data_IF_258719665229
#
_entry.id   IF_258719665229
#
_cell.length_a   1.000
_cell.length_b   1.000
_cell.length_c   1.000
_cell.angle_alpha   90.00
_cell.angle_beta   90.00
_cell.angle_gamma   90.00
#
_symmetry.space_group_name_H-M   'P 1'
#
loop_
_entity.id
_entity.type
_entity.pdbx_description
1 polymer ?
#
# COMPACT_ATOMS: atom_id res chain seq x y z
N UNK A 1 10.38 -18.32 -7.63
CA UNK A 1 11.45 -18.62 -6.92
C UNK A 1 11.92 -17.28 -5.81
N UNK A 2 11.83 -16.66 -6.87
CA UNK A 2 12.39 -15.07 -5.87
C UNK A 2 11.56 -14.40 -5.28
N UNK A 3 10.08 -15.14 -5.16
CA UNK A 3 9.20 -14.75 -3.79
C UNK A 3 9.24 -15.80 -2.64
N UNK A 4 9.82 -16.86 -2.75
CA UNK A 4 10.25 -18.16 -2.19
C UNK A 4 11.49 -17.68 -1.37
N UNK A 5 11.94 -17.15 -1.54
CA UNK A 5 13.22 -16.65 -0.68
C UNK A 5 13.40 -15.62 -0.01
N UNK A 6 13.35 -15.42 1.01
CA UNK A 6 13.54 -13.81 2.18
C UNK A 6 14.59 -13.54 1.83
N UNK A 7 15.77 -13.02 1.60
CA UNK A 7 16.81 -12.45 1.17
C UNK A 7 16.65 -12.09 2.95
N UNK A 8 18.28 -12.14 3.58
CA UNK A 8 18.68 -11.35 4.41
C UNK A 8 18.83 -10.56 4.28
N UNK A 9 18.69 -9.37 5.27
CA UNK A 9 19.46 -8.14 4.73
C UNK A 9 21.21 -8.52 5.15
N UNK A 10 21.72 -7.99 4.38
CA UNK A 10 22.96 -7.82 4.42
C UNK A 10 23.31 -7.07 6.04
N UNK A 11 24.44 -7.69 6.91
CA UNK A 11 25.00 -6.93 8.20
C UNK A 11 25.08 -5.67 7.52
N UNK A 12 24.24 -4.68 8.39
CA UNK A 12 24.68 -3.09 8.04
C UNK A 12 24.47 -2.40 9.55
N UNK A 13 25.55 -1.24 9.66
CA UNK A 13 25.89 -0.87 10.45
C UNK A 13 24.71 0.42 11.06
N UNK A 14 23.92 0.61 11.59
CA UNK A 14 22.98 2.10 11.44
C UNK A 14 23.85 2.75 12.32
N UNK A 15 24.41 3.94 10.91
CA UNK A 15 25.56 5.09 11.83
C UNK A 15 24.52 6.56 12.61
N UNK A 16 23.29 6.45 11.91
CA UNK A 16 22.39 7.67 12.36
C UNK A 16 21.26 7.29 12.82
N UNK A 17 20.81 7.69 13.60
CA UNK A 17 18.90 8.03 14.04
C UNK A 17 18.56 9.08 13.26
N UNK A 18 18.14 9.19 12.26
CA UNK A 18 16.88 9.89 11.27
C UNK A 18 15.71 10.54 11.87
N UNK A 19 15.48 11.97 11.89
CA UNK A 19 14.38 12.47 12.64
C UNK A 19 12.91 12.37 11.63
N UNK A 20 12.10 11.47 12.32
CA UNK A 20 10.61 11.42 11.49
C UNK A 20 9.33 12.02 11.69
N UNK A 21 8.46 12.57 10.69
CA UNK A 21 7.14 12.79 10.87
C UNK A 21 6.42 11.29 11.05
N UNK A 22 5.45 10.63 12.19
CA UNK A 22 4.36 9.94 11.57
C UNK A 22 3.20 11.19 10.94
N UNK A 23 2.95 10.47 10.01
CA UNK A 23 1.57 11.86 9.58
C UNK A 23 0.12 10.92 9.23
N UNK A 24 -0.41 11.36 10.12
CA UNK A 24 -2.17 10.43 10.15
C UNK A 24 -3.07 11.74 9.17
N UNK A 25 -3.16 11.08 7.50
CA UNK A 25 -4.54 12.16 8.07
C UNK A 25 -5.76 11.29 7.99
N UNK A 26 -6.27 11.85 8.54
CA UNK A 26 -8.00 11.66 9.07
C UNK A 26 -9.11 12.14 8.78
N UNK A 27 -10.59 11.44 8.40
CA UNK A 27 -11.51 12.06 8.54
C UNK A 27 -12.59 11.36 8.99
N UNK A 28 -13.26 11.73 9.74
CA UNK A 28 -14.45 11.29 11.11
C UNK A 28 -13.79 10.20 11.57
N UNK A 29 -12.11 9.81 11.95
CA UNK A 29 -12.36 8.94 12.69
C UNK A 29 -12.04 8.83 14.43
N UNK A 30 -12.61 9.53 14.62
CA UNK A 30 -12.43 10.01 16.40
C UNK A 30 -12.81 8.15 17.19
N UNK A 31 -12.81 7.15 16.76
CA UNK A 31 -13.10 5.57 16.99
C UNK A 31 -11.62 5.38 17.14
N UNK A 32 -11.18 5.74 16.22
CA UNK A 32 -9.82 4.80 16.23
C UNK A 32 -8.53 5.40 16.26
N UNK A 33 -8.47 7.12 15.89
CA UNK A 33 -7.25 7.70 15.85
C UNK A 33 -6.42 7.44 17.27
N UNK A 34 -6.95 7.12 18.37
CA UNK A 34 -6.17 7.33 19.36
C UNK A 34 -5.05 5.95 19.85
N UNK A 35 -5.63 5.20 19.36
CA UNK A 35 -5.16 3.88 19.18
C UNK A 35 -3.91 3.53 18.51
N UNK A 36 -3.97 4.43 17.30
CA UNK A 36 -2.82 4.27 16.32
C UNK A 36 -1.78 5.48 17.23
N UNK A 37 -2.43 6.93 17.51
CA UNK A 37 -1.55 7.62 18.63
C UNK A 37 -0.52 6.99 19.39
N UNK A 38 -1.01 6.51 20.19
CA UNK A 38 -0.82 5.36 21.34
C UNK A 38 -0.15 4.32 20.61
N UNK A 39 -0.09 3.90 20.15
CA UNK A 39 0.84 2.32 19.07
C UNK A 39 2.17 3.13 18.67
N UNK A 40 1.98 4.86 18.26
CA UNK A 40 3.52 5.26 17.56
C UNK A 40 3.99 5.58 18.76
N UNK A 41 3.57 6.51 20.01
CA UNK A 41 3.86 6.69 21.33
C UNK A 41 5.04 5.34 21.58
N UNK A 42 4.67 4.00 21.68
CA UNK A 42 5.17 2.78 21.76
C UNK A 42 6.64 2.61 21.22
N UNK A 43 7.19 3.37 20.08
CA UNK A 43 8.32 3.14 19.34
C UNK A 43 9.61 2.89 19.96
N UNK A 44 10.47 1.55 19.16
CA UNK A 44 11.41 1.92 20.38
C UNK A 44 12.49 2.99 19.40
N UNK A 45 12.30 3.94 19.82
CA UNK A 45 12.78 4.83 18.71
C UNK A 45 13.47 6.39 19.44
N UNK A 46 14.29 6.80 20.03
CA UNK A 46 14.34 7.75 20.53
C UNK A 46 13.26 8.83 20.35
N UNK A 47 12.47 9.57 21.54
CA UNK A 47 11.13 9.96 21.55
C UNK A 47 11.26 11.80 21.09
N UNK A 48 12.66 12.14 21.01
CA UNK A 48 12.99 13.56 20.87
C UNK A 48 13.31 13.23 19.02
N UNK A 49 13.27 12.47 18.12
CA UNK A 49 13.60 12.03 16.76
C UNK A 49 12.24 12.02 16.47
N UNK A 50 11.33 12.04 16.23
CA UNK A 50 9.90 12.01 16.07
C UNK A 50 8.59 12.52 16.57
N UNK A 51 8.03 13.31 16.02
CA UNK A 51 6.68 13.81 15.92
C UNK A 51 5.53 13.02 15.24
N UNK A 52 4.27 13.26 15.74
CA UNK A 52 3.23 12.84 15.60
C UNK A 52 2.10 13.66 14.98
N UNK A 53 1.87 13.86 13.74
CA UNK A 53 0.99 14.96 12.96
C UNK A 53 -0.41 14.13 12.78
N UNK A 54 -1.69 15.16 13.04
CA UNK A 54 -2.59 14.44 12.68
C UNK A 54 -3.40 15.41 11.54
N UNK A 55 -3.58 15.26 10.70
CA UNK A 55 -4.17 15.89 9.82
C UNK A 55 -5.88 15.63 9.55
N UNK A 56 -6.33 16.06 10.62
CA UNK A 56 -7.76 16.22 10.47
C UNK A 56 -8.48 17.31 9.67
N UNK A 57 -9.10 16.12 8.65
CA UNK A 57 -9.10 16.53 7.10
C UNK A 57 -11.23 16.94 6.85
N UNK A 58 -11.39 17.73 6.75
CA UNK A 58 -12.92 17.92 6.86
C UNK A 58 -13.79 17.33 8.12
N UNK A 59 -13.32 17.10 8.86
CA UNK A 59 -13.76 16.05 9.90
C UNK A 59 -15.37 16.78 10.70
N UNK A 60 -16.43 16.87 10.94
CA UNK A 60 -17.26 16.86 11.29
C UNK A 60 -17.57 16.70 12.61
N UNK A 61 -16.82 15.18 13.37
CA UNK A 61 -17.01 14.53 14.70
C UNK A 61 -15.74 15.23 15.49
N UNK A 62 -15.47 14.42 16.78
CA UNK A 62 -14.31 14.83 17.47
C UNK A 62 -12.97 14.29 17.37
N UNK A 63 -12.96 13.48 16.29
CA UNK A 63 -11.31 13.24 15.46
C UNK A 63 -10.16 14.09 15.98
N UNK A 64 -10.42 15.88 15.77
CA UNK A 64 -9.12 16.26 16.19
C UNK A 64 -9.10 16.46 18.13
N UNK A 65 -9.83 16.93 18.75
CA UNK A 65 -10.05 16.79 20.10
C UNK A 65 -9.37 15.65 20.26
N UNK A 66 -9.68 14.43 20.18
CA UNK A 66 -9.37 12.62 20.43
C UNK A 66 -7.85 12.69 20.29
N UNK A 67 -7.36 13.04 18.95
CA UNK A 67 -6.32 13.10 18.61
C UNK A 67 -5.02 14.18 19.53
N UNK A 68 -5.24 15.27 19.86
CA UNK A 68 -4.78 16.15 20.49
C UNK A 68 -4.75 15.96 22.47
N UNK A 69 -5.83 15.16 22.31
CA UNK A 69 -5.98 14.49 23.66
C UNK A 69 -5.06 13.40 24.27
N UNK A 70 -4.92 12.44 22.71
CA UNK A 70 -3.70 11.02 22.91
C UNK A 70 -2.65 12.13 22.59
N UNK A 71 -2.07 13.07 22.47
CA UNK A 71 -1.15 14.11 22.28
C UNK A 71 -0.43 14.13 20.99
N UNK A 72 -1.12 13.95 19.81
CA UNK A 72 -0.63 14.11 19.08
C UNK A 72 -0.67 15.79 18.39
N UNK A 73 0.23 16.28 17.16
CA UNK A 73 0.36 17.36 16.87
C UNK A 73 -0.73 17.57 15.98
N UNK A 74 -2.04 18.42 15.96
CA UNK A 74 -3.18 18.39 15.16
C UNK A 74 -3.05 19.58 14.43
N UNK A 75 -3.49 19.00 12.94
CA UNK A 75 -3.66 20.10 11.97
C UNK A 75 -5.10 19.87 11.55
N UNK A 76 -6.07 21.07 11.43
CA UNK A 76 -7.07 20.94 11.02
C UNK A 76 -7.06 21.54 9.84
N UNK A 77 -8.44 21.07 8.39
CA UNK A 77 -8.05 21.23 7.42
C UNK A 77 -9.53 21.73 6.60
N UNK A 78 -9.94 22.41 6.51
CA UNK A 78 -11.44 22.65 5.90
C UNK A 78 -11.34 23.40 4.08
N UNK A 79 -11.80 22.42 3.48
CA UNK A 79 -11.82 22.25 1.63
C UNK A 79 -12.73 21.57 0.93
N UNK A 80 -13.96 22.38 0.90
CA UNK A 80 -15.54 21.37 0.41
C UNK A 80 -14.71 20.56 -1.08
N UNK A 81 -13.72 21.55 -1.62
CA UNK A 81 -13.44 21.35 -3.48
C UNK A 81 -12.42 20.56 -3.54
N UNK A 82 -12.00 19.81 -2.63
CA UNK A 82 -10.43 18.78 -2.33
C UNK A 82 -10.72 18.23 -1.09
N UNK A 83 -11.18 16.84 -1.34
CA UNK A 83 -11.53 15.92 -0.49
C UNK A 83 -10.90 14.65 -0.41
N UNK A 84 -9.90 14.85 -0.92
CA UNK A 84 -8.91 13.35 -0.95
C UNK A 84 -7.90 13.57 0.29
N UNK A 85 -7.27 12.13 0.49
CA UNK A 85 -5.79 11.73 1.17
C UNK A 85 -5.07 12.68 0.48
N UNK A 86 -4.58 12.49 -0.57
CA UNK A 86 -3.82 13.12 -1.64
C UNK A 86 -4.02 14.93 -1.24
N UNK A 87 -5.09 15.21 -1.06
CA UNK A 87 -4.99 16.77 -1.31
C UNK A 87 -4.81 16.90 0.21
N UNK A 88 -4.76 16.42 1.24
CA UNK A 88 -4.29 16.64 2.46
C UNK A 88 -3.25 16.13 3.03
N UNK A 89 -2.13 15.35 2.44
CA UNK A 89 -1.00 15.44 2.52
C UNK A 89 -0.20 16.68 1.57
N UNK A 90 -0.81 16.95 0.76
CA UNK A 90 -0.36 17.95 -0.45
C UNK A 90 -0.32 19.14 0.28
N UNK A 91 -1.71 19.58 0.99
CA UNK A 91 -1.40 21.11 1.96
C UNK A 91 -0.53 20.94 2.90
N UNK A 92 -0.76 19.83 3.59
CA UNK A 92 0.33 19.78 5.21
C UNK A 92 1.85 19.52 4.47
N UNK A 93 2.33 19.27 3.68
CA UNK A 93 3.30 18.78 3.60
C UNK A 93 4.37 19.71 3.13
N UNK A 94 2.85 20.61 2.34
CA UNK A 94 3.62 22.02 1.24
C UNK A 94 4.06 23.03 2.47
N UNK A 95 3.53 23.06 3.51
CA UNK A 95 3.40 23.95 5.11
C UNK A 95 4.48 23.76 5.60
N UNK A 96 5.45 22.33 5.73
CA UNK A 96 6.49 21.73 5.87
C UNK A 96 8.05 22.53 5.62
N UNK A 97 7.65 22.21 4.06
CA UNK A 97 8.24 22.51 2.72
C UNK A 97 8.90 24.36 3.42
N UNK A 98 7.39 24.88 3.64
CA UNK A 98 7.81 26.42 3.57
C UNK A 98 8.10 26.88 4.73
N UNK A 99 7.93 26.20 5.70
CA UNK A 99 8.45 26.24 7.23
C UNK A 99 10.17 25.52 7.13
N UNK A 100 10.74 25.33 6.19
CA UNK A 100 11.57 24.42 6.04
C UNK A 100 11.96 22.91 6.91
N UNK A 101 11.43 22.76 7.62
CA UNK A 101 10.90 22.00 8.47
C UNK A 101 12.20 20.69 8.61
N UNK A 102 12.83 20.53 10.39
CA UNK A 102 14.31 19.73 10.65
C UNK A 102 13.54 18.29 10.58
N UNK A 103 13.13 18.01 9.18
CA UNK A 103 13.04 16.30 9.06
C UNK A 103 13.72 15.65 7.66
N UNK A 104 14.05 14.78 8.31
CA UNK A 104 14.82 13.88 7.18
C UNK A 104 14.30 13.02 6.35
N UNK A 105 13.06 12.46 7.21
CA UNK A 105 12.02 11.15 6.27
C UNK A 105 10.34 11.45 6.95
N UNK A 106 9.47 11.28 6.29
CA UNK A 106 8.32 11.28 7.27
C UNK A 106 7.65 9.57 6.85
N UNK A 107 6.51 9.47 7.95
CA UNK A 107 6.21 8.27 7.52
C UNK A 107 4.39 8.17 7.48
N UNK A 108 3.73 7.93 6.40
CA UNK A 108 2.09 8.05 6.81
C UNK A 108 1.79 6.69 6.84
N UNK A 109 0.46 6.81 7.51
CA UNK A 109 -0.16 5.67 8.37
C UNK A 109 -2.18 6.15 8.04
N UNK A 110 -2.78 5.29 7.89
CA UNK A 110 -4.08 6.06 7.86
C UNK A 110 -4.64 5.53 9.42
N UNK A 111 -5.45 6.14 9.94
CA UNK A 111 -6.21 6.31 11.38
C UNK A 111 -6.21 5.43 11.69
N UNK A 112 -7.19 3.90 11.32
CA UNK A 112 -7.17 3.04 11.64
C UNK A 112 -6.66 1.60 11.81
N UNK A 113 -4.86 2.52 11.55
CA UNK A 113 -3.72 1.65 11.85
C UNK A 113 -2.83 1.19 13.47
N UNK A 114 -2.74 0.29 13.13
CA UNK A 114 -1.91 -0.20 14.64
C UNK A 114 0.01 -0.46 14.19
N UNK A 115 0.29 0.13 14.63
CA UNK A 115 1.80 0.13 14.26
C UNK A 115 2.90 -0.85 15.26
N UNK A 116 3.61 -1.74 14.67
CA UNK A 116 4.21 -2.43 15.11
C UNK A 116 6.02 -1.62 16.01
N UNK A 117 6.12 -2.22 17.30
CA UNK A 117 7.03 -1.12 18.30
C UNK A 117 8.48 -0.90 17.15
N UNK A 118 8.85 -1.79 16.02
CA UNK A 118 10.44 -1.62 15.44
C UNK A 118 9.39 -0.64 14.37
N UNK A 119 9.11 -0.30 13.89
CA UNK A 119 8.19 0.09 12.52
C UNK A 119 9.20 1.10 12.10
N UNK A 120 9.91 2.62 13.10
CA UNK A 120 10.67 3.18 13.07
C UNK A 120 12.16 2.74 12.67
N UNK A 121 12.06 2.08 13.93
CA UNK A 121 13.36 1.67 13.89
C UNK A 121 13.88 0.72 12.53
N UNK A 122 12.92 0.02 12.09
CA UNK A 122 13.25 -0.96 10.89
C UNK A 122 13.59 0.29 9.38
N UNK A 123 12.69 1.34 9.23
CA UNK A 123 12.43 2.71 8.50
C UNK A 123 13.67 3.50 8.32
N UNK A 124 14.33 3.78 9.77
CA UNK A 124 15.69 4.05 9.91
C UNK A 124 16.88 3.59 9.18
N UNK A 125 16.53 2.20 9.40
CA UNK A 125 17.51 1.28 8.97
C UNK A 125 18.01 1.09 7.37
N UNK A 126 16.46 1.06 6.64
CA UNK A 126 16.44 1.57 5.11
C UNK A 126 16.93 2.57 4.28
N UNK A 127 16.45 4.08 5.64
CA UNK A 127 17.01 5.13 4.99
C UNK A 127 18.39 5.20 5.12
N UNK A 128 19.39 5.01 6.25
CA UNK A 128 20.79 4.72 6.26
C UNK A 128 21.13 3.93 5.16
N UNK A 129 20.71 3.12 4.74
CA UNK A 129 20.54 1.87 3.71
C UNK A 129 20.18 2.74 2.06
N UNK A 130 20.24 4.16 2.26
CA UNK A 130 20.39 5.30 1.14
C UNK A 130 18.87 5.27 0.41
N UNK A 131 17.71 4.01 0.78
CA UNK A 131 16.53 3.82 0.37
C UNK A 131 15.53 5.08 0.59
N UNK A 132 15.37 6.05 -0.48
CA UNK A 132 14.35 7.03 -0.18
C UNK A 132 12.92 6.95 -0.36
N UNK A 133 12.17 6.09 -0.70
CA UNK A 133 10.88 5.52 -0.48
C UNK A 133 10.93 4.11 -0.22
N UNK A 134 10.27 3.78 0.66
CA UNK A 134 10.18 2.48 1.12
C UNK A 134 8.68 1.89 1.78
N UNK A 135 7.70 1.24 1.07
CA UNK A 135 6.99 0.54 1.58
C UNK A 135 7.33 -0.25 2.70
N UNK A 136 6.31 -0.48 4.03
CA UNK A 136 6.45 -1.25 5.34
C UNK A 136 5.71 -2.73 4.69
N UNK A 137 5.88 -3.52 5.86
CA UNK A 137 4.65 -4.92 5.73
C UNK A 137 3.39 -4.72 5.72
N UNK A 138 2.35 -4.70 5.06
CA UNK A 138 0.65 -4.38 5.59
C UNK A 138 0.28 -5.34 5.98
N UNK A 139 0.08 -5.70 6.97
CA UNK A 139 -0.57 -6.52 7.76
C UNK A 139 -2.15 -6.07 8.03
N UNK A 140 -2.88 -7.54 8.82
CA UNK A 140 -4.04 -7.17 8.98
C UNK A 140 -4.48 -7.13 10.16
N UNK A 141 -5.42 -5.87 11.12
CA UNK A 141 -5.40 -6.36 12.55
C UNK A 141 -6.76 -7.34 12.55
N UNK A 142 -7.44 -7.24 11.71
CA UNK A 142 -8.84 -8.40 12.09
C UNK A 142 -9.45 -9.79 10.70
N UNK A 143 -8.22 -10.71 10.83
CA UNK A 143 -8.00 -11.79 9.51
C UNK A 143 -8.69 -12.34 9.89
N UNK A 144 -9.46 -12.77 11.00
CA UNK A 144 -10.27 -14.05 11.22
C UNK A 144 -12.14 -13.85 11.36
N UNK A 145 -12.50 -12.30 11.37
CA UNK A 145 -13.68 -11.81 11.75
C UNK A 145 -14.79 -12.41 11.00
N UNK A 146 -14.06 -12.73 9.52
CA UNK A 146 -15.23 -13.34 8.51
C UNK A 146 -14.88 -13.57 7.00
N UNK A 147 -15.17 -14.06 6.19
CA UNK A 147 -14.73 -14.47 5.01
C UNK A 147 -14.22 -12.84 4.09
N UNK A 148 -14.53 -11.81 4.57
CA UNK A 148 -14.12 -10.51 3.47
C UNK A 148 -13.23 -10.38 4.08
N UNK A 149 -12.48 -9.85 5.63
CA UNK A 149 -11.47 -9.82 5.98
C UNK A 149 -10.28 -10.90 6.08
N UNK A 150 -11.28 -12.29 6.08
CA UNK A 150 -10.14 -13.02 5.73
C UNK A 150 -9.34 -12.49 4.10
N UNK A 151 -10.27 -12.62 3.29
CA UNK A 151 -10.45 -12.61 1.62
C UNK A 151 -8.90 -11.43 1.20
N UNK A 152 -9.41 -10.17 2.44
CA UNK A 152 -8.21 -8.94 2.67
C UNK A 152 -6.60 -9.59 2.97
N UNK A 153 -6.65 -10.12 4.32
CA UNK A 153 -5.76 -10.73 4.76
C UNK A 153 -4.72 -11.71 3.55
N UNK A 154 -5.46 -12.55 3.57
CA UNK A 154 -4.95 -13.68 2.39
C UNK A 154 -4.42 -12.56 1.34
N UNK A 155 -4.74 -11.75 0.52
CA UNK A 155 -4.51 -10.41 -1.01
C UNK A 155 -3.48 -10.13 -0.25
N UNK A 156 -3.20 -9.41 0.80
CA UNK A 156 -2.06 -8.16 1.44
C UNK A 156 -0.76 -9.71 1.70
N UNK A 157 -1.14 -10.75 2.30
CA UNK A 157 0.21 -11.43 2.27
C UNK A 157 0.44 -11.62 0.82
N UNK A 158 -0.33 -12.38 -0.08
CA UNK A 158 0.17 -12.38 -1.47
C UNK A 158 1.57 -11.55 -2.02
N UNK A 159 0.58 -9.90 -1.57
CA UNK A 159 0.88 -8.32 -2.60
C UNK A 159 2.21 -8.63 -1.75
N UNK A 160 2.45 -8.90 -0.18
CA UNK A 160 3.51 -8.30 0.70
C UNK A 160 5.06 -9.63 0.28
N UNK A 161 4.55 -10.85 -0.26
CA UNK A 161 5.31 -11.70 -0.92
C UNK A 161 5.30 -12.12 -2.41
N UNK A 162 4.63 -12.26 -3.34
CA UNK A 162 4.74 -12.57 -4.75
C UNK A 162 4.52 -10.87 -5.57
N UNK A 163 4.46 -10.11 -5.09
CA UNK A 163 4.80 -8.66 -5.15
C UNK A 163 5.73 -7.71 -4.93
N UNK A 164 5.57 -7.76 -3.63
CA UNK A 164 6.66 -6.83 -2.85
C UNK A 164 8.30 -7.25 -2.79
N UNK A 165 8.22 -8.79 -2.42
CA UNK A 165 9.53 -9.14 -2.05
C UNK A 165 9.96 -9.70 -3.13
N UNK A 166 9.11 -10.17 -4.01
CA UNK A 166 9.70 -10.70 -5.33
C UNK A 166 10.54 -9.90 -5.92
N UNK A 167 9.74 -8.50 -6.22
CA UNK A 167 10.20 -7.36 -6.87
C UNK A 167 11.54 -6.90 -6.51
N UNK A 168 11.69 -6.29 -5.04
CA UNK A 168 12.74 -6.09 -4.22
C UNK A 168 14.29 -7.41 -4.35
N UNK A 169 13.96 -8.83 -4.40
CA UNK A 169 14.49 -9.02 -4.53
C UNK A 169 15.33 -9.27 -6.15
N UNK A 170 14.56 -9.02 -6.90
CA UNK A 170 14.71 -8.92 -8.69
C UNK A 170 15.53 -7.66 -8.95
N UNK A 171 15.64 -6.69 -8.20
CA UNK A 171 15.62 -5.46 -8.17
C UNK A 171 14.77 -4.26 -9.09
N UNK A 172 13.80 -4.73 -9.23
CA UNK A 172 12.39 -4.11 -9.65
C UNK A 172 12.28 -3.08 -8.65
N UNK A 173 11.23 -2.35 -9.01
CA UNK A 173 10.18 -1.24 -7.69
C UNK A 173 9.21 -2.16 -7.49
N UNK A 174 9.31 -2.16 -6.05
CA UNK A 174 7.79 -2.03 -5.11
C UNK A 174 7.05 -0.63 -5.33
N UNK A 175 5.50 -0.95 -5.09
CA UNK A 175 4.79 -0.03 -5.34
C UNK A 175 4.34 0.50 -3.30
N UNK A 176 4.33 1.53 -3.22
CA UNK A 176 3.27 1.89 -1.56
C UNK A 176 2.32 1.58 -2.12
N UNK A 177 1.24 1.47 -0.92
CA UNK A 177 0.18 0.77 -0.97
C UNK A 177 -1.17 1.31 -0.15
N UNK A 178 -0.78 3.14 0.10
CA UNK A 178 -1.70 3.56 1.09
C UNK A 178 -1.28 3.64 2.10
N UNK A 179 -0.67 3.06 2.83
CA UNK A 179 -0.39 2.93 4.57
C UNK A 179 1.23 2.30 4.70
N UNK A 180 1.52 2.69 5.70
CA UNK A 180 2.81 1.91 6.52
C UNK A 180 4.00 2.01 5.20
N UNK A 181 4.55 3.37 4.82
CA UNK A 181 5.15 3.90 3.83
C UNK A 181 6.44 4.73 4.60
N UNK A 182 7.83 4.89 4.49
CA UNK A 182 8.11 6.09 4.71
C UNK A 182 8.72 6.81 3.36
N UNK A 183 8.70 8.28 3.29
CA UNK A 183 9.35 8.83 2.24
C UNK A 183 10.48 10.14 2.84
N UNK A 184 11.63 10.10 2.19
CA UNK A 184 12.78 10.81 2.39
C UNK A 184 12.32 11.89 2.17
N UNK A 185 12.29 13.40 3.10
CA UNK A 185 11.61 14.61 3.06
C UNK A 185 12.53 15.40 1.76
N UNK A 186 13.23 15.25 2.02
CA UNK A 186 13.68 16.12 0.58
C UNK A 186 13.02 15.92 -1.09
N UNK A 187 12.75 14.25 -1.52
CA UNK A 187 12.13 13.96 -2.17
C UNK A 187 11.06 14.73 -2.62
N UNK A 188 10.36 15.40 -1.88
CA UNK A 188 9.26 16.35 -2.19
C UNK A 188 9.12 17.18 -1.76
N UNK A 189 11.02 18.19 -2.02
CA UNK A 189 11.03 19.78 -1.53
C UNK A 189 10.44 20.05 -2.66
N UNK A 190 10.99 19.28 -3.78
CA UNK A 190 10.91 20.27 -5.60
C UNK A 190 9.54 20.54 -5.48
N UNK A 191 8.66 19.68 -5.89
CA UNK A 191 7.48 19.50 -6.11
C UNK A 191 6.50 19.48 -5.27
N UNK A 192 6.51 19.49 -3.90
CA UNK A 192 5.11 18.34 -3.09
C UNK A 192 5.06 17.38 -3.12
N UNK A 193 3.91 16.93 -2.63
CA UNK A 193 2.77 15.55 -2.91
C UNK A 193 1.81 15.98 -4.06
N UNK A 194 2.19 15.85 -4.90
CA UNK A 194 1.38 16.42 -6.27
C UNK A 194 0.68 15.50 -6.56
N UNK A 195 -0.59 14.78 -6.41
CA UNK A 195 -1.06 13.88 -6.83
C UNK A 195 -2.74 13.69 -7.15
N UNK A 196 -3.04 13.44 -8.17
CA UNK A 196 -4.51 14.07 -9.12
C UNK A 196 -5.31 12.35 -9.14
N UNK A 197 -4.91 11.25 -8.63
CA UNK A 197 -5.52 10.55 -9.10
C UNK A 197 -6.39 9.85 -7.49
N UNK A 198 -7.28 9.20 -8.04
CA UNK A 198 -7.73 8.31 -6.35
C UNK A 198 -6.95 7.65 -5.37
N UNK A 199 -5.99 7.24 -6.13
CA UNK A 199 -4.47 6.16 -5.83
C UNK A 199 -3.89 6.72 -5.68
N UNK A 200 -3.79 7.85 -4.95
CA UNK A 200 -2.18 8.52 -4.96
C UNK A 200 -0.95 7.88 -3.93
N UNK A 201 -1.10 6.66 -3.85
CA UNK A 201 0.44 5.77 -3.59
C UNK A 201 0.64 5.13 -4.80
N UNK A 202 0.05 4.83 -5.56
CA UNK A 202 0.07 4.03 -7.02
C UNK A 202 0.54 5.12 -7.86
N UNK A 203 0.08 6.64 -8.15
CA UNK A 203 0.67 7.31 -9.02
C UNK A 203 2.02 8.00 -8.18
N UNK A 204 2.21 8.33 -6.99
CA UNK A 204 3.40 8.40 -6.34
C UNK A 204 4.37 7.37 -6.63
N UNK A 205 4.24 6.39 -6.79
CA UNK A 205 5.15 5.25 -7.57
C UNK A 205 5.14 5.47 -9.02
N UNK A 206 4.70 5.16 -9.56
CA UNK A 206 4.65 5.38 -10.89
C UNK A 206 5.60 6.52 -11.41
N UNK A 207 5.15 8.16 -11.12
CA UNK A 207 6.73 8.83 -11.27
C UNK A 207 7.77 8.89 -11.13
N UNK A 208 8.16 7.86 -9.41
CA UNK A 208 9.32 7.44 -9.28
C UNK A 208 9.94 6.47 -9.97
N UNK A 209 8.96 5.77 -10.91
CA UNK A 209 9.71 4.70 -11.32
C UNK A 209 9.98 5.39 -12.65
N UNK A 210 9.21 6.35 -13.37
CA UNK A 210 9.50 7.13 -14.95
C UNK A 210 10.51 7.89 -14.40
N UNK A 211 10.78 8.38 -13.63
CA UNK A 211 11.82 8.78 -12.72
C UNK A 211 13.28 8.13 -12.70
N UNK A 212 13.41 6.75 -12.78
CA UNK A 212 14.20 5.95 -12.74
C UNK A 212 14.73 5.54 -11.28
N UNK A 213 13.64 5.55 -10.57
CA UNK A 213 14.16 5.81 -8.91
C UNK A 213 12.72 4.98 -8.10
N UNK A 214 13.81 3.64 -8.19
CA UNK A 214 13.32 2.68 -7.32
C UNK A 214 12.81 2.58 -5.54
N UNK A 215 11.52 2.19 -5.44
CA UNK A 215 11.31 2.07 -4.03
C UNK A 215 11.84 1.02 -3.50
N UNK A 216 11.80 0.73 -2.15
CA UNK A 216 12.39 -0.10 -1.19
C UNK A 216 11.43 -0.80 -0.73
N UNK A 217 11.54 -2.42 -0.21
CA UNK A 217 10.83 -2.68 1.09
C UNK A 217 11.53 -3.19 2.18
N UNK A 218 10.71 -2.71 3.24
CA UNK A 218 11.09 -2.80 4.83
C UNK A 218 9.81 -4.11 4.85
N UNK A 219 9.90 -5.05 4.96
CA UNK A 219 9.86 -6.51 5.62
C UNK A 219 9.48 -6.71 7.22
N UNK A 220 10.34 -6.45 8.19
CA UNK A 220 10.50 -6.17 9.13
C UNK A 220 9.59 -4.45 9.90
N UNK A 221 8.88 -3.89 9.09
CA UNK A 221 8.67 -2.65 9.39
C UNK A 221 7.28 -2.96 9.49
N UNK A 222 6.15 -3.27 10.57
CA UNK A 222 5.01 -3.94 10.27
C UNK A 222 3.99 -2.99 10.41
N UNK A 223 2.58 -2.65 9.93
CA UNK A 223 1.68 -1.91 10.15
C UNK A 223 0.56 -2.76 9.95
N UNK A 224 -0.12 -3.08 10.78
CA UNK A 224 -2.01 -3.53 10.95
C UNK A 224 -2.80 -2.68 10.70
N UNK A 225 -3.56 -3.30 9.71
CA UNK A 225 -4.80 -2.34 8.72
C UNK A 225 -5.96 -2.87 9.11
N UNK A 226 -7.11 -2.05 9.47
CA UNK A 226 -8.25 -2.85 9.91
C UNK A 226 -9.52 -2.77 8.32
N UNK A 227 -9.68 -4.40 8.23
CA UNK A 227 -10.19 -4.09 7.18
C UNK A 227 -11.99 -4.46 7.06
N UNK A 228 -12.58 -3.94 6.01
CA UNK A 228 -14.19 -3.93 6.49
C UNK A 228 -14.79 -5.45 6.49
N UNK A 229 -15.99 -5.13 7.68
CA UNK A 229 -17.18 -6.42 7.87
C UNK A 229 -17.69 -6.83 6.98
N UNK A 230 -18.06 -5.72 6.42
CA UNK A 230 -19.20 -5.49 5.38
C UNK A 230 -19.18 -5.48 3.71
N UNK A 231 -19.62 -6.81 3.25
CA UNK A 231 -19.36 -6.77 1.97
C UNK A 231 -19.56 -5.35 1.04
N UNK A 232 -20.44 -4.07 0.93
CA UNK A 232 -21.19 -3.23 0.53
C UNK A 232 -20.20 -2.27 0.95
N UNK A 233 -19.23 -2.39 2.05
CA UNK A 233 -18.06 -1.13 2.21
C UNK A 233 -17.07 -1.38 1.54
N UNK A 234 -16.40 -3.01 1.63
CA UNK A 234 -15.61 -3.32 1.00
C UNK A 234 -15.88 -3.42 -0.77
N UNK A 235 -17.14 -3.31 -1.20
CA UNK A 235 -17.14 -2.99 -2.61
C UNK A 235 -17.15 -1.61 -3.08
N UNK A 236 -17.41 -0.77 -2.41
CA UNK A 236 -17.22 0.59 -2.25
C UNK A 236 -15.39 1.34 -2.31
N UNK A 237 -15.13 0.81 -1.24
CA UNK A 237 -13.68 0.78 -1.51
C UNK A 237 -12.99 -0.07 -2.63
N UNK A 238 -12.80 -1.04 -2.91
CA UNK A 238 -12.64 -1.88 -4.15
C UNK A 238 -12.58 -1.03 -5.78
N UNK A 239 -13.81 -0.71 -5.64
CA UNK A 239 -14.48 0.09 -6.66
C UNK A 239 -13.50 1.53 -6.41
N UNK A 240 -13.31 2.42 -5.59
CA UNK A 240 -12.57 3.27 -5.27
C UNK A 240 -10.78 2.78 -5.91
N UNK A 241 -10.63 2.01 -5.84
CA UNK A 241 -9.06 1.14 -5.91
C UNK A 241 -9.62 1.60 -7.81
N UNK A 242 -10.28 0.70 -8.02
CA UNK A 242 -10.35 0.10 -9.33
C UNK A 242 -10.56 1.58 -10.14
N UNK A 243 -11.35 2.22 -9.81
CA UNK A 243 -11.27 4.05 -10.69
C UNK A 243 -10.32 4.48 -10.70
N UNK A 244 -9.32 4.38 -9.63
CA UNK A 244 -7.96 5.28 -9.16
C UNK A 244 -7.16 4.39 -10.20
N UNK A 245 -6.59 2.85 -10.25
CA UNK A 245 -6.21 2.41 -11.34
C UNK A 245 -6.32 2.62 -12.80
N UNK A 246 -7.27 3.15 -13.23
CA UNK A 246 -8.00 3.37 -14.55
C UNK A 246 -7.89 4.51 -14.43
N UNK A 247 -7.39 5.42 -13.57
CA UNK A 247 -7.11 6.81 -14.09
C UNK A 247 -5.55 7.37 -14.02
N UNK A 248 -5.01 6.15 -13.28
CA UNK A 248 -3.25 5.97 -13.46
C UNK A 248 -3.32 5.17 -15.16
N UNK A 249 -3.35 4.51 -15.71
CA UNK A 249 -3.22 3.92 -16.68
C UNK A 249 -3.67 4.97 -17.48
N UNK A 250 -4.52 5.93 -17.66
CA UNK A 250 -5.19 7.08 -18.66
C UNK A 250 -4.02 8.20 -18.68
N UNK A 251 -3.19 8.25 -17.50
CA UNK A 251 -2.17 9.41 -17.61
C UNK A 251 -0.55 8.44 -17.54
N UNK A 252 -0.68 7.64 -16.77
CA UNK A 252 0.82 7.29 -17.07
C UNK A 252 1.21 5.84 -17.62
N UNK A 253 0.42 5.64 -18.63
CA UNK A 253 0.61 4.48 -19.32
C UNK A 253 1.88 5.16 -20.48
N UNK A 254 1.40 6.23 -21.33
CA UNK A 254 2.13 6.58 -22.09
C UNK A 254 3.70 7.58 -21.55
N UNK A 255 3.47 7.96 -20.30
CA UNK A 255 4.92 8.25 -19.81
C UNK A 255 5.66 7.16 -19.38
N UNK A 256 5.18 6.39 -19.12
CA UNK A 256 6.07 4.92 -18.70
C UNK A 256 6.78 4.17 -20.35
N UNK A 257 5.42 3.83 -20.83
CA UNK A 257 6.06 3.64 -22.08
C UNK A 257 7.17 4.54 -22.93
N UNK A 258 7.17 6.12 -22.81
CA UNK A 258 8.18 6.67 -23.30
C UNK A 258 10.08 6.19 -22.38
N UNK A 259 9.22 6.18 -21.36
CA UNK A 259 10.18 5.74 -20.42
C UNK A 259 10.78 4.36 -20.16
N UNK A 260 10.33 3.38 -20.54
CA UNK A 260 11.07 2.04 -20.75
C UNK A 260 11.76 2.45 -21.73
N UNK A 261 11.31 2.48 -23.42
CA UNK A 261 11.84 3.38 -24.45
C UNK A 261 13.77 4.03 -24.17
N UNK A 262 13.79 5.28 -23.62
CA UNK A 262 14.56 5.89 -23.11
C UNK A 262 15.17 5.32 -22.13
N UNK A 263 14.44 4.92 -21.42
CA UNK A 263 16.09 4.47 -19.94
C UNK A 263 16.00 3.11 -20.01
N UNK A 264 15.65 2.13 -21.47
CA UNK A 264 15.71 0.48 -21.25
C UNK A 264 16.05 -0.18 -19.64
N UNK A 265 15.28 0.00 -19.04
CA UNK A 265 15.47 -0.49 -17.94
C UNK A 265 14.00 -1.62 -17.33
N UNK A 266 14.41 -2.81 -17.34
CA UNK A 266 13.64 -3.61 -16.28
C UNK A 266 12.44 -3.09 -15.35
N UNK A 267 12.80 -2.22 -15.00
CA UNK A 267 11.89 -1.75 -14.09
C UNK A 267 10.97 -0.62 -14.35
N UNK A 268 11.46 -0.06 -15.84
CA UNK A 268 10.25 0.56 -16.40
C UNK A 268 9.02 -0.18 -17.41
N UNK A 269 9.89 -1.24 -17.58
CA UNK A 269 8.90 -2.31 -18.17
C UNK A 269 7.81 -2.56 -17.21
N UNK A 270 8.35 -3.38 -16.28
CA UNK A 270 7.43 -4.03 -15.03
C UNK A 270 6.73 -2.97 -15.00
N UNK A 271 6.91 -1.46 -14.60
CA UNK A 271 6.10 -0.27 -14.03
C UNK A 271 4.81 -0.65 -15.48
N UNK A 272 5.36 -0.27 -16.46
CA UNK A 272 4.07 -0.70 -17.29
C UNK A 272 3.20 -1.78 -17.83
N UNK A 273 4.01 -3.09 -17.62
CA UNK A 273 2.98 -3.80 -17.50
C UNK A 273 2.43 -4.10 -16.09
N UNK A 274 2.81 -3.76 -14.94
CA UNK A 274 1.60 -3.97 -14.21
C UNK A 274 0.56 -3.02 -14.21
N UNK A 275 0.80 -1.53 -14.93
CA UNK A 275 -0.77 -0.64 -15.13
C UNK A 275 -1.45 -0.91 -16.20
N UNK A 276 -0.80 -1.86 -17.04
CA UNK A 276 -2.00 -1.99 -18.29
C UNK A 276 -2.16 -3.45 -17.77
N UNK A 277 -1.69 -4.51 -17.09
CA UNK A 277 -2.59 -5.80 -16.85
C UNK A 277 -3.68 -5.82 -16.30
N UNK A 278 -4.76 -4.48 -16.23
CA UNK A 278 -6.15 -4.84 -16.49
C UNK A 278 -6.64 -4.86 -17.37
N UNK A 279 -6.35 -3.85 -18.54
CA UNK A 279 -6.34 -3.77 -19.48
C UNK A 279 -5.84 -5.36 -20.56
N UNK A 280 -5.43 -5.87 -20.15
CA UNK A 280 -5.22 -7.07 -20.50
C UNK A 280 -5.67 -8.20 -20.17
N UNK A 281 -6.49 -8.14 -19.16
CA UNK A 281 -7.19 -9.20 -18.35
C UNK A 281 -8.64 -8.99 -18.65
N UNK A 282 -8.82 -7.49 -19.41
CA UNK A 282 -10.31 -7.43 -19.75
C UNK A 282 -10.41 -8.39 -21.34
N UNK A 283 -9.52 -7.42 -21.85
CA UNK A 283 -9.13 -7.98 -23.42
C UNK A 283 -9.16 -9.94 -23.17
N UNK A 284 -8.59 -10.52 -22.75
CA UNK A 284 -8.72 -11.81 -22.83
C UNK A 284 -9.83 -12.13 -22.81
N UNK A 285 -10.69 -11.51 -21.12
CA UNK A 285 -12.26 -12.07 -21.29
C UNK A 285 -12.98 -11.83 -22.41
N UNK A 286 -12.87 -10.45 -23.04
CA UNK A 286 -13.73 -10.34 -24.72
C UNK A 286 -13.80 -10.74 -25.01
N UNK A 287 -12.08 -11.40 -26.01
CA UNK A 287 -11.98 -12.52 -26.64
C UNK A 287 -12.58 -13.46 -26.42
N UNK A 288 -12.42 -14.45 -25.23
CA UNK A 288 -13.41 -15.48 -24.85
C UNK A 288 -15.13 -15.26 -25.06
N UNK A 289 -15.71 -14.20 -24.74
CA UNK A 289 -16.48 -13.76 -24.41
C UNK A 289 -17.46 -13.74 -25.87
N UNK A 290 -16.97 -13.53 -27.18
CA UNK A 290 -16.84 -13.35 -28.66
C UNK A 290 -16.46 -14.54 -29.10
N UNK A 291 -16.10 -15.36 -29.05
CA UNK A 291 -16.08 -16.57 -29.56
C UNK A 291 -17.85 -17.47 -29.46
N UNK A 292 -18.20 -17.99 -30.29
CA UNK A 292 -19.73 -18.66 -30.26
C UNK A 292 -19.03 -20.37 -29.82
N UNK A 293 -19.89 -21.09 -28.52
CA UNK A 293 -19.29 -21.99 -28.12
C UNK A 293 -20.20 -23.22 -28.53
N UNK A 294 -19.43 -24.46 -29.30
CA UNK A 294 -20.03 -25.63 -29.06
C UNK A 294 -19.89 -26.25 -27.39
N UNK A 295 -21.07 -27.69 -26.95
CA UNK A 295 -21.10 -27.89 -25.94
C UNK A 295 -19.42 -28.38 -25.37
N UNK A 296 -18.80 -29.02 -25.86
CA UNK A 296 -17.86 -29.32 -26.03
C UNK A 296 -16.92 -28.11 -25.67
N UNK A 297 -16.57 -26.96 -26.39
CA UNK A 297 -15.96 -26.23 -26.16
C UNK A 297 -16.27 -25.75 -24.85
N UNK A 298 -17.50 -25.24 -24.20
CA UNK A 298 -18.32 -24.96 -23.32
C UNK A 298 -17.44 -25.59 -22.04
N UNK A 299 -17.32 -26.74 -22.02
CA UNK A 299 -16.31 -27.76 -21.49
C UNK A 299 -15.19 -27.73 -21.12
N UNK A 300 -14.62 -27.33 -21.96
CA UNK A 300 -13.20 -27.60 -21.92
C UNK A 300 -12.63 -25.71 -21.43
N UNK A 301 -13.67 -24.84 -22.01
CA UNK A 301 -13.62 -23.77 -21.32
C UNK A 301 -14.07 -23.71 -19.56
N UNK A 302 -14.83 -24.00 -19.01
CA UNK A 302 -15.35 -24.46 -17.96
C UNK A 302 -13.77 -24.85 -17.08
N UNK A 303 -13.12 -25.94 -17.68
CA UNK A 303 -12.14 -26.53 -17.34
C UNK A 303 -10.48 -25.24 -17.12
N UNK A 304 -10.75 -24.63 -18.21
CA UNK A 304 -9.89 -23.85 -18.89
C UNK A 304 -9.56 -22.49 -17.83
N UNK A 305 -11.22 -22.39 -17.02
CA UNK A 305 -11.35 -20.53 -16.39
C UNK A 305 -11.53 -20.77 -14.88
N UNK A 306 -11.55 -22.75 -14.27
CA UNK A 306 -12.19 -23.06 -13.23
C UNK A 306 -10.87 -23.13 -12.90
N UNK A 307 -9.52 -23.87 -13.53
CA UNK A 307 -8.38 -23.34 -12.95
C UNK A 307 -7.61 -22.15 -12.72
N UNK A 308 -7.56 -21.31 -13.48
CA UNK A 308 -6.86 -19.69 -12.96
C UNK A 308 -7.43 -19.02 -12.29
N UNK A 309 -9.22 -19.30 -12.49
CA UNK A 309 -9.69 -18.15 -11.55
C UNK A 309 -9.90 -18.96 -10.02
N UNK A 310 -10.13 -20.35 -10.04
CA UNK A 310 -10.56 -20.53 -8.22
C UNK A 310 -9.21 -21.56 -7.79
N UNK A 311 -8.48 -22.18 -8.68
CA UNK A 311 -7.49 -23.26 -8.15
C UNK A 311 -6.66 -22.39 -7.61
N UNK A 312 -5.80 -21.86 -8.67
CA UNK A 312 -4.47 -21.19 -8.72
C UNK A 312 -4.46 -19.99 -7.46
N UNK A 313 -5.75 -19.23 -7.26
CA UNK A 313 -5.78 -18.61 -6.22
C UNK A 313 -5.52 -19.22 -4.83
N UNK A 314 -6.38 -19.47 -4.94
CA UNK A 314 -6.42 -21.19 -3.36
C UNK A 314 -4.88 -21.72 -3.43
N UNK A 315 -4.73 -22.13 -4.48
CA UNK A 315 -3.61 -22.83 -4.15
C UNK A 315 -2.22 -21.51 -3.77
N UNK A 316 -2.16 -20.68 -4.07
CA UNK A 316 -1.06 -19.77 -4.04
C UNK A 316 -1.46 -19.08 -2.35
N UNK A 317 -2.75 -18.76 -2.36
CA UNK A 317 -2.55 -18.33 -1.24
C UNK A 317 -2.32 -19.32 0.14
N UNK A 318 -2.81 -20.50 0.08
CA UNK A 318 -2.50 -22.11 0.91
C UNK A 318 -1.12 -22.17 1.11
N UNK A 319 -0.35 -21.99 -0.38
CA UNK A 319 1.32 -21.72 -0.08
C UNK A 319 1.70 -20.76 0.41
N UNK A 320 1.58 -19.50 0.54
CA UNK A 320 1.92 -18.48 1.33
C UNK A 320 1.77 -18.58 2.24
N UNK A 321 0.87 -18.67 2.36
CA UNK A 321 0.16 -19.05 4.56
C UNK A 321 1.20 -20.18 5.19
N UNK A 322 1.15 -21.30 4.60
CA UNK A 322 2.16 -22.14 4.62
C UNK A 322 3.91 -21.59 5.00
N UNK A 323 4.41 -21.06 3.90
CA UNK A 323 5.32 -20.43 4.24
C UNK A 323 5.62 -18.99 4.79
N UNK A 324 4.41 -18.31 5.27
CA UNK A 324 4.37 -17.17 6.68
C UNK A 324 4.33 -17.80 7.76
N UNK A 325 4.28 -19.32 7.52
CA UNK A 325 3.49 -19.89 8.94
C UNK A 325 2.04 -19.12 9.83
N UNK A 326 1.36 -18.79 9.06
CA UNK A 326 0.24 -18.13 8.84
C UNK A 326 -0.96 -19.35 9.24
N UNK A 327 -1.68 -18.92 10.35
CA UNK A 327 -2.98 -20.29 10.86
C UNK A 327 -4.25 -20.17 9.64
N UNK A 328 -3.45 -21.54 9.22
CA UNK A 328 -4.95 -21.74 8.14
C UNK A 328 -6.09 -22.13 8.50
N UNK A 329 -6.25 -22.98 9.94
CA UNK A 329 -7.68 -23.60 10.24
C UNK A 329 -8.73 -22.67 10.33
N UNK A 330 -8.53 -21.39 11.26
CA UNK A 330 -9.62 -20.16 11.29
C UNK A 330 -9.57 -19.14 9.97
N UNK A 331 -8.44 -19.45 9.34
CA UNK A 331 -9.12 -18.97 7.53
C UNK A 331 -9.22 -19.62 6.49
N UNK A 332 -9.79 -20.69 6.89
CA UNK A 332 -10.38 -21.89 5.91
C UNK A 332 -11.46 -21.34 4.94
N UNK A 333 -12.61 -20.52 5.85
CA UNK A 333 -13.67 -19.86 5.15
C UNK A 333 -13.46 -18.90 4.09
N UNK A 334 -12.07 -18.09 4.21
CA UNK A 334 -11.64 -17.21 3.54
C UNK A 334 -10.99 -17.40 2.30
N UNK A 335 -9.81 -19.11 2.58
CA UNK A 335 -9.56 -19.21 1.83
C UNK A 335 -10.15 -19.58 0.56
N UNK A 336 -11.27 -20.76 0.83
CA UNK A 336 -12.52 -21.65 0.12
C UNK A 336 -13.22 -19.85 -0.83
N UNK A 337 -13.54 -18.39 0.38
CA UNK A 337 -14.11 -17.75 -0.95
C UNK A 337 -13.10 -16.73 -1.28
N UNK A 338 -12.15 -16.79 -1.19
CA UNK A 338 -11.13 -15.92 -1.87
C UNK A 338 -10.50 -15.56 -3.12
N UNK A 339 -11.40 -16.97 -4.23
CA UNK A 339 -11.48 -15.81 -5.45
C UNK A 339 -12.67 -15.88 -6.06
N UNK A 340 -13.78 -15.38 -5.03
CA UNK A 340 -15.09 -15.14 -5.03
C UNK A 340 -14.98 -12.95 -4.68
N UNK A 341 -13.99 -13.58 -3.64
CA UNK A 341 -13.08 -12.13 -3.48
C UNK A 341 -12.68 -11.16 -4.40
N UNK A 342 -11.81 -12.12 -5.19
CA UNK A 342 -10.92 -11.25 -5.98
C UNK A 342 -11.76 -11.05 -6.95
N UNK A 343 -13.15 -12.13 -7.53
CA UNK A 343 -13.88 -11.70 -8.67
C UNK A 343 -14.80 -10.51 -8.20
N UNK A 344 -15.00 -10.28 -6.94
CA UNK A 344 -16.05 -9.57 -6.60
C UNK A 344 -15.85 -7.55 -6.47
#
# INVERSE_FOLDING_TARGET
ICSLIKLKDKPFIINKNHKFMAIIPAHNEEAVVADLIESLKKQDYPKELYDIYVIADNCTDKTAEVAKQAGAIVYQRFDETKKTKGFALNWFLKQKIEEDANYDAFCIFDADNIVDVNFLKNMNKKLCQGEDVVQGYRDIKNPTDNWITAGYAIFYWTMNRMYHLARYNLGLSPLINGTGFMVRFDVIKPEGWVTKTLTEDIEFSLKRIIKGKRLGWAVDAKVYDEQPLGFKQSWKQRTRWTVGHIQCIKEYTKPLAIATKENKTLMNLDGLLYIITLILLALNFLIYAGNGMSGLDLFMNCVRYLVPTFLLPIGTAMLIMLLDKRPIKPMLRGLVCYPLFLGS
#
